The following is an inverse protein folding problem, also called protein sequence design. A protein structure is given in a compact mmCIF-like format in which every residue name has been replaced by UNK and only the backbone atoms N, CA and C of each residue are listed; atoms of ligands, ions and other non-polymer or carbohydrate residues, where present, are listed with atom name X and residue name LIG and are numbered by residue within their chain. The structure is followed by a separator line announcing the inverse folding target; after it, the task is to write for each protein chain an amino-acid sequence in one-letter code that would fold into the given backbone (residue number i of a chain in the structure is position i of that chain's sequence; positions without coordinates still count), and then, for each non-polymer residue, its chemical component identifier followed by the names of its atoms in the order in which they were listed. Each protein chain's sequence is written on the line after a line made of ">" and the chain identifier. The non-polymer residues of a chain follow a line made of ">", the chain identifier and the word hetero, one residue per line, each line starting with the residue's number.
data_IF_227194408633
#
_entry.id   IF_227194408633
#
_cell.length_a   1.000
_cell.length_b   1.000
_cell.length_c   1.000
_cell.angle_alpha   90.00
_cell.angle_beta   90.00
_cell.angle_gamma   90.00
#
_symmetry.space_group_name_H-M   'P 1'
#
loop_
_entity.id
_entity.type
_entity.pdbx_description
1 polymer ?
#
# COMPACT_ATOMS: atom_id res chain seq x y z
N UNK A 1 -5.14 13.16 -15.09
CA UNK A 1 -4.14 13.32 -14.15
C UNK A 1 -3.83 14.29 -14.43
N UNK A 2 -3.77 15.60 -13.66
CA UNK A 2 -3.72 16.76 -13.24
C UNK A 2 -3.44 17.34 -11.39
N UNK A 3 -2.31 18.32 -11.76
CA UNK A 3 -1.94 18.87 -10.14
C UNK A 3 -2.89 19.45 -9.48
N UNK A 4 -3.35 19.44 -8.24
CA UNK A 4 -4.44 20.45 -7.98
C UNK A 4 -3.50 20.69 -6.53
N UNK A 5 -4.01 21.68 -5.86
CA UNK A 5 -3.30 22.54 -5.07
C UNK A 5 -5.08 21.65 -3.40
N UNK A 6 -4.03 21.33 -2.41
CA UNK A 6 -4.87 20.82 -1.40
C UNK A 6 -4.69 20.99 -0.29
N UNK A 7 -5.68 21.88 0.34
CA UNK A 7 -5.55 21.81 2.21
C UNK A 7 -4.93 20.73 3.40
N UNK A 8 -3.72 21.31 3.71
CA UNK A 8 -3.31 19.95 4.99
C UNK A 8 -4.34 20.21 5.56
N UNK A 9 -4.72 18.85 6.13
CA UNK A 9 -5.45 18.63 7.57
C UNK A 9 -5.07 19.20 9.00
N UNK A 10 -5.57 19.74 9.71
CA UNK A 10 -4.89 19.45 11.00
C UNK A 10 -5.12 17.78 11.53
N UNK A 11 -4.46 17.84 12.63
CA UNK A 11 -4.42 16.63 12.99
C UNK A 11 -4.96 16.70 14.31
N UNK A 12 -5.48 15.16 14.82
CA UNK A 12 -6.07 15.02 16.30
C UNK A 12 -4.66 14.31 16.70
N UNK A 13 -5.59 14.00 18.11
CA UNK A 13 -4.23 13.59 19.26
C UNK A 13 -4.17 12.22 18.86
N UNK A 14 -4.58 11.19 17.86
CA UNK A 14 -4.64 9.75 17.39
C UNK A 14 -4.40 9.93 16.39
N UNK A 15 -3.87 10.85 15.37
CA UNK A 15 -3.19 11.24 13.50
C UNK A 15 -2.00 11.55 13.84
N UNK A 16 -1.77 11.57 12.69
CA UNK A 16 -0.33 12.27 11.82
C UNK A 16 -0.33 12.75 10.65
N UNK A 17 0.50 13.36 10.25
CA UNK A 17 0.93 13.78 8.85
C UNK A 17 2.39 13.55 8.46
N UNK A 18 2.97 12.70 7.20
CA UNK A 18 3.70 12.40 6.97
C UNK A 18 3.89 13.27 5.63
N UNK A 19 4.96 13.53 5.57
CA UNK A 19 5.64 14.32 4.34
C UNK A 19 6.40 13.53 3.71
N UNK A 20 5.68 13.22 2.28
CA UNK A 20 5.99 11.96 1.45
C UNK A 20 8.01 12.90 0.73
N UNK A 21 8.60 11.73 0.57
CA UNK A 21 10.05 11.78 0.48
C UNK A 21 10.17 10.94 -0.53
N UNK A 22 9.57 9.49 -0.67
CA UNK A 22 9.56 8.81 -1.73
C UNK A 22 8.36 8.34 -1.98
N UNK A 23 7.47 7.94 -3.39
CA UNK A 23 6.33 7.29 -3.92
C UNK A 23 7.14 6.48 -4.44
N UNK A 24 7.43 4.90 -4.83
CA UNK A 24 7.19 4.16 -5.70
C UNK A 24 5.81 4.09 -6.77
N UNK A 25 6.46 3.15 -7.76
CA UNK A 25 5.33 3.41 -8.96
C UNK A 25 5.18 1.67 -9.45
N UNK A 26 3.79 1.40 -9.08
CA UNK A 26 3.57 -0.09 -9.37
C UNK A 26 2.52 0.23 -10.65
N UNK A 27 2.75 -1.57 -11.04
CA UNK A 27 2.22 -1.91 -11.94
C UNK A 27 0.31 -1.60 -11.78
N UNK A 28 -0.02 -1.57 -10.59
CA UNK A 28 -0.83 -1.44 -10.45
C UNK A 28 -1.79 0.34 -10.27
N UNK A 29 -1.04 1.25 -10.12
CA UNK A 29 -0.92 2.78 -10.52
C UNK A 29 -1.16 3.11 -11.59
N UNK A 30 -0.26 1.96 -12.62
CA UNK A 30 -0.29 2.03 -13.95
C UNK A 30 -1.80 1.88 -14.72
N UNK A 31 -2.70 0.81 -14.19
CA UNK A 31 -3.56 0.20 -14.12
C UNK A 31 -4.34 1.06 -13.62
N UNK A 32 -4.58 1.71 -12.88
CA UNK A 32 -5.88 2.76 -12.42
C UNK A 32 -5.62 3.80 -13.36
N UNK A 33 -3.99 4.25 -13.39
CA UNK A 33 -4.50 5.33 -14.33
C UNK A 33 -5.04 5.49 -15.87
N UNK A 34 -4.64 3.98 -16.20
CA UNK A 34 -5.80 3.81 -17.45
C UNK A 34 -7.39 3.29 -17.46
N UNK A 35 -7.56 2.87 -16.25
CA UNK A 35 -9.08 2.33 -16.21
C UNK A 35 -9.04 2.67 -14.35
N UNK A 36 -9.24 3.80 -14.30
CA UNK A 36 -10.01 4.33 -13.23
C UNK A 36 -11.10 4.01 -12.81
N UNK A 37 -11.02 3.00 -11.88
CA UNK A 37 -11.75 1.44 -11.13
C UNK A 37 -12.79 2.34 -9.87
N UNK A 38 -12.52 3.49 -9.88
CA UNK A 38 -14.16 3.88 -9.79
C UNK A 38 -14.05 5.70 -10.12
N UNK A 39 -15.44 6.01 -9.61
CA UNK A 39 -15.76 7.22 -10.83
C UNK A 39 -15.00 8.52 -10.42
N UNK A 40 -14.77 8.24 -8.59
CA UNK A 40 -14.38 9.57 -7.93
C UNK A 40 -12.96 9.89 -7.87
N UNK A 41 -12.45 10.83 -7.95
CA UNK A 41 -10.91 11.36 -8.30
C UNK A 41 -10.47 10.36 -6.87
N UNK A 42 -8.60 10.57 -7.00
CA UNK A 42 -7.98 9.60 -5.66
C UNK A 42 -6.90 10.50 -6.08
N UNK A 43 -5.71 10.57 -4.82
CA UNK A 43 -4.52 10.39 -5.27
C UNK A 43 -4.36 9.31 -5.17
N UNK A 44 -3.52 8.64 -6.53
CA UNK A 44 -2.65 7.80 -6.35
C UNK A 44 -1.33 7.39 -5.61
N UNK A 45 -1.00 6.73 -5.67
CA UNK A 45 0.66 5.89 -4.84
C UNK A 45 0.62 5.35 -3.80
N UNK A 46 0.62 3.94 -3.47
CA UNK A 46 0.57 3.17 -2.14
C UNK A 46 1.87 2.40 -2.26
N UNK A 47 3.20 3.29 -2.49
CA UNK A 47 4.21 2.45 -1.53
C UNK A 47 5.30 3.46 -2.10
N UNK A 48 4.54 4.15 -0.18
CA UNK A 48 5.09 5.80 0.17
C UNK A 48 5.99 5.20 1.88
N UNK A 49 7.33 6.12 1.33
CA UNK A 49 8.23 6.94 2.74
C UNK A 49 8.27 8.21 2.89
N UNK A 50 7.87 8.73 3.99
CA UNK A 50 8.63 9.79 4.23
C UNK A 50 8.30 10.07 5.89
N UNK A 51 8.95 11.31 6.08
CA UNK A 51 9.42 11.85 7.16
C UNK A 51 7.80 12.44 8.08
N UNK A 52 7.76 11.61 9.62
CA UNK A 52 6.49 12.49 10.36
C UNK A 52 6.89 14.04 10.46
N UNK A 53 5.86 14.87 9.90
CA UNK A 53 5.70 16.28 9.67
C UNK A 53 5.27 16.48 10.89
N UNK A 54 4.01 15.45 11.25
CA UNK A 54 3.65 16.30 12.68
C UNK A 54 2.79 14.70 13.34
N UNK A 55 2.67 14.79 14.45
CA UNK A 55 2.31 13.70 15.11
C UNK A 55 0.98 14.31 16.41
N UNK A 56 0.17 13.88 16.29
CA UNK A 56 -0.63 13.77 17.77
C UNK A 56 0.01 12.78 18.74
N UNK A 57 -0.06 13.05 20.15
CA UNK A 57 0.67 12.41 20.88
C UNK A 57 0.10 11.01 21.56
N UNK A 58 -1.03 10.58 20.86
CA UNK A 58 -1.08 9.06 21.40
C UNK A 58 -0.79 8.72 19.90
N UNK A 59 -1.37 9.31 18.75
CA UNK A 59 -0.70 8.02 17.52
C UNK A 59 1.02 7.73 18.11
N UNK A 60 2.01 9.10 18.16
CA UNK A 60 3.14 9.01 18.98
C UNK A 60 3.41 8.19 19.60
N UNK A 61 2.72 7.70 21.46
CA UNK A 61 3.05 6.91 22.04
C UNK A 61 2.37 5.34 21.48
N UNK A 62 1.39 5.26 20.73
CA UNK A 62 1.00 4.08 20.49
C UNK A 62 2.49 3.19 19.23
N UNK A 63 2.86 4.25 18.16
CA UNK A 63 3.90 4.13 17.29
C UNK A 63 4.35 3.73 17.68
N UNK A 64 5.52 4.57 18.61
CA UNK A 64 6.62 4.57 19.10
C UNK A 64 7.39 5.51 18.14
N UNK A 65 6.93 6.85 17.65
CA UNK A 65 7.57 7.73 16.67
C UNK A 65 7.10 9.17 16.95
N UNK A 66 8.36 10.03 16.60
CA UNK A 66 7.94 11.18 16.86
C UNK A 66 8.54 12.54 15.49
N UNK A 67 8.20 13.39 15.59
CA UNK A 67 8.29 14.67 14.05
C UNK A 67 10.30 14.41 13.79
N UNK A 68 10.24 14.13 12.65
CA UNK A 68 11.36 13.64 12.17
C UNK A 68 11.66 12.38 11.70
N UNK A 69 11.19 11.33 12.17
CA UNK A 69 11.30 10.11 12.30
C UNK A 69 11.06 9.77 10.51
N UNK A 70 11.70 8.97 9.76
CA UNK A 70 11.72 8.18 8.78
C UNK A 70 10.98 6.99 8.81
N UNK A 71 9.60 6.96 8.17
CA UNK A 71 8.98 5.74 8.23
C UNK A 71 8.52 5.30 6.98
N UNK A 72 8.61 3.81 6.67
CA UNK A 72 7.38 3.44 6.03
C UNK A 72 6.28 3.01 5.91
N UNK A 73 5.45 3.69 5.29
CA UNK A 73 3.63 3.30 5.25
C UNK A 73 3.21 1.99 4.58
N UNK A 74 2.97 0.97 5.23
CA UNK A 74 2.15 -0.10 4.73
C UNK A 74 0.31 0.83 3.95
N UNK A 75 -0.08 0.40 2.53
CA UNK A 75 -1.33 0.85 1.79
C UNK A 75 -2.70 -0.12 2.65
N UNK A 76 -2.30 -0.37 3.62
CA UNK A 76 -3.47 -1.18 4.60
C UNK A 76 -4.08 -0.64 4.85
N UNK A 77 -5.09 -0.27 5.54
CA UNK A 77 -5.87 0.33 6.73
C UNK A 77 -6.75 -0.53 7.56
N UNK A 78 -6.28 -1.31 7.73
CA UNK A 78 -7.28 -2.57 8.72
C UNK A 78 -8.09 -2.00 10.06
N UNK A 79 -9.36 -2.74 10.47
CA UNK A 79 -10.24 -2.14 11.26
C UNK A 79 -9.46 -2.46 13.00
N UNK A 80 -8.44 -3.28 12.99
CA UNK A 80 -8.21 -3.42 14.61
C UNK A 80 -9.11 -4.68 15.19
N UNK A 81 -9.75 -5.22 14.63
CA UNK A 81 -11.10 -6.00 15.71
C UNK A 81 -11.30 -7.11 14.93
N UNK A 82 -11.42 -7.57 13.82
CA UNK A 82 -11.83 -8.87 12.58
C UNK A 82 -10.68 -9.66 13.39
N UNK A 83 -11.46 -10.54 12.93
CA UNK A 83 -10.67 -12.13 13.02
C UNK A 83 -9.33 -11.95 12.30
N UNK A 84 -9.38 -11.60 10.97
CA UNK A 84 -7.99 -11.30 10.32
C UNK A 84 -6.92 -10.19 11.10
N UNK A 85 -7.21 -9.39 11.67
CA UNK A 85 -6.40 -8.44 12.10
C UNK A 85 -5.72 -9.62 13.78
N UNK A 86 -6.79 -9.90 14.26
CA UNK A 86 -6.30 -10.87 15.65
C UNK A 86 -5.17 -11.81 14.78
N UNK A 87 -4.97 -12.67 13.98
CA UNK A 87 -4.48 -13.31 13.28
C UNK A 87 -2.97 -12.65 12.43
N UNK A 88 -2.70 -11.56 12.80
CA UNK A 88 -1.75 -11.20 11.86
C UNK A 88 -2.47 -11.03 10.34
N UNK A 89 -3.14 -11.52 9.64
CA UNK A 89 -3.54 -11.14 8.74
C UNK A 89 -4.22 -10.44 7.71
N UNK A 90 -4.09 -9.05 8.79
CA UNK A 90 -4.33 -7.84 8.15
C UNK A 90 -5.09 -7.56 6.89
N UNK A 91 -4.04 -8.17 5.92
CA UNK A 91 -4.26 -7.51 4.71
C UNK A 91 -5.84 -8.14 3.90
N UNK A 92 -6.11 -9.23 4.69
CA UNK A 92 -7.66 -9.74 4.37
C UNK A 92 -8.74 -9.18 5.41
N UNK A 93 -8.32 -7.62 5.77
CA UNK A 93 -9.33 -6.82 6.89
C UNK A 93 -10.12 -6.47 5.61
N UNK A 94 -11.65 -6.41 5.56
CA UNK A 94 -12.06 -5.87 5.00
C UNK A 94 -12.51 -4.61 4.88
N UNK A 95 -12.07 -3.92 5.76
CA UNK A 95 -12.18 -2.57 5.67
C UNK A 95 -11.24 -1.78 5.35
N UNK A 96 -9.94 -2.83 4.90
CA UNK A 96 -9.14 -2.09 3.60
C UNK A 96 -9.46 -2.61 1.81
N UNK A 97 -10.34 -3.71 2.31
CA UNK A 97 -10.68 -3.88 0.92
C UNK A 97 -11.44 -3.30 -0.09
N UNK A 98 -10.98 -2.58 -0.69
CA UNK A 98 -11.31 -1.55 -1.78
C UNK A 98 -11.80 -1.82 -3.37
N UNK A 99 -11.71 -3.19 -3.58
CA UNK A 99 -12.53 -3.75 -4.54
C UNK A 99 -14.04 -4.32 -4.19
N UNK A 100 -14.45 -4.85 -3.14
CA UNK A 100 -15.48 -5.23 -2.58
C UNK A 100 -16.16 -4.36 -1.87
N UNK A 101 -15.72 -3.19 -1.46
CA UNK A 101 -16.15 -2.26 -0.67
C UNK A 101 -16.12 -0.80 -0.63
N UNK A 102 -16.98 -0.08 -1.16
CA UNK A 102 -17.45 1.20 -1.66
C UNK A 102 -16.58 1.92 -0.07
N UNK A 103 -16.57 1.83 1.13
CA UNK A 103 -16.01 2.85 2.31
C UNK A 103 -14.99 1.75 2.44
N UNK A 104 -14.54 1.06 2.15
CA UNK A 104 -12.90 1.14 2.75
C UNK A 104 -12.18 1.86 2.27
N UNK A 105 -10.76 1.95 3.40
CA UNK A 105 -10.03 2.86 3.07
C UNK A 105 -8.47 2.29 2.94
N UNK A 106 -7.38 3.30 1.92
CA UNK A 106 -6.11 2.56 1.54
C UNK A 106 -5.30 3.34 1.00
N UNK A 107 -4.57 3.22 1.05
CA UNK A 107 -3.70 4.29 1.01
C UNK A 107 -3.72 4.27 -0.67
N UNK A 108 -3.70 4.67 -1.05
CA UNK A 108 -3.72 5.38 -3.26
C UNK A 108 -5.10 5.33 -3.33
N UNK A 109 -5.44 4.59 -3.30
CA UNK A 109 -6.99 3.71 -3.98
C UNK A 109 -7.82 4.42 -3.30
N UNK A 110 -8.06 5.35 -1.97
CA UNK A 110 -9.41 6.25 -1.42
C UNK A 110 -9.56 7.28 -2.20
N UNK A 111 -10.97 7.78 -2.46
CA UNK A 111 -11.03 8.98 -3.22
C UNK A 111 -10.89 10.51 -2.15
N UNK A 112 -10.21 11.64 -2.49
CA UNK A 112 -10.37 12.56 -2.15
C UNK A 112 -11.98 13.27 -1.60
N UNK A 113 -13.00 12.59 -1.86
CA UNK A 113 -14.00 12.79 -1.38
C UNK A 113 -14.46 12.28 0.18
N UNK A 114 -13.58 11.31 0.34
CA UNK A 114 -13.48 10.64 1.84
C UNK A 114 -13.02 11.68 2.59
N UNK A 115 -12.94 12.72 3.28
CA UNK A 115 -12.12 13.15 4.75
C UNK A 115 -11.11 12.36 5.49
N UNK A 116 -10.19 13.02 5.73
CA UNK A 116 -9.61 14.10 5.48
C UNK A 116 -8.54 14.62 4.15
N UNK A 117 -9.04 13.63 2.89
CA UNK A 117 -8.85 13.23 1.27
C UNK A 117 -7.33 12.89 0.94
N UNK A 118 -6.32 13.43 2.01
CA UNK A 118 -4.76 13.13 1.96
C UNK A 118 -4.49 11.36 1.45
N UNK A 119 -5.16 11.00 1.18
CA UNK A 119 -5.15 9.23 1.44
C UNK A 119 -3.82 8.76 0.68
N UNK A 120 -3.43 9.57 -0.69
CA UNK A 120 -2.27 9.10 -1.99
C UNK A 120 -1.11 9.56 -1.77
N UNK A 121 -0.15 8.68 -2.26
CA UNK A 121 1.82 8.99 -1.83
C UNK A 121 2.02 10.20 -3.13
N UNK A 122 1.50 10.47 -3.90
CA UNK A 122 1.87 11.54 -5.02
C UNK A 122 1.19 12.58 -4.71
N UNK A 123 1.57 13.01 -3.50
CA UNK A 123 0.96 14.30 -2.94
C UNK A 123 2.44 14.65 -2.11
N UNK A 124 2.17 15.88 -1.61
CA UNK A 124 3.79 16.01 -0.89
C UNK A 124 3.15 15.62 1.19
N UNK A 125 2.22 15.84 1.11
CA UNK A 125 1.91 15.10 2.17
C UNK A 125 0.60 14.48 2.29
N UNK A 126 0.59 13.13 3.23
CA UNK A 126 -0.11 12.09 3.01
C UNK A 126 -0.88 11.96 4.83
N UNK A 127 -1.81 11.79 5.07
CA UNK A 127 -2.53 11.98 6.53
C UNK A 127 -2.29 10.81 6.83
N UNK A 128 -1.96 10.08 8.09
CA UNK A 128 -2.15 8.87 8.89
C UNK A 128 -2.74 8.77 9.96
N UNK A 129 -3.72 7.67 9.09
CA UNK A 129 -4.76 7.45 10.35
C UNK A 129 -4.82 6.71 11.34
N UNK A 130 -5.17 6.79 12.67
CA UNK A 130 -4.65 5.99 13.76
C UNK A 130 -4.27 4.79 13.77
N UNK A 131 -5.37 4.11 12.52
CA UNK A 131 -4.88 2.85 12.57
C UNK A 131 -3.66 2.31 11.33
N UNK A 132 -3.23 3.43 11.20
CA UNK A 132 -2.23 3.57 10.12
C UNK A 132 -0.85 2.46 10.34
N UNK A 133 -0.46 1.53 9.62
CA UNK A 133 0.37 0.67 9.75
C UNK A 133 2.01 1.64 9.62
N UNK A 134 2.51 1.75 9.84
CA UNK A 134 4.09 2.23 9.93
C UNK A 134 5.28 1.56 10.42
N UNK A 135 6.23 1.32 9.43
CA UNK A 135 7.75 1.02 10.00
C UNK A 135 8.57 2.12 10.37
N UNK A 136 9.28 2.27 11.66
CA UNK A 136 10.39 3.23 11.32
C UNK A 136 11.54 3.04 10.64
N UNK A 137 12.13 3.57 9.64
CA UNK A 137 13.57 3.20 8.63
C UNK A 137 14.46 3.14 9.50
N UNK A 138 15.12 1.94 9.80
CA UNK A 138 16.34 2.30 10.28
C UNK A 138 17.44 2.72 9.95
N UNK A 139 18.59 3.58 11.00
CA UNK A 139 19.57 4.39 10.66
C UNK A 139 20.46 3.76 9.68
N UNK A 140 20.74 4.78 8.97
CA UNK A 140 21.71 4.28 7.69
C UNK A 140 20.83 4.26 6.49
N UNK A 141 19.81 3.63 6.44
CA UNK A 141 18.97 2.91 5.57
C UNK A 141 18.45 4.30 4.50
N UNK A 142 18.71 4.77 3.47
CA UNK A 142 18.14 5.98 2.66
C UNK A 142 16.57 5.72 2.50
N UNK A 143 15.61 6.98 2.44
CA UNK A 143 14.45 6.69 1.70
C UNK A 143 14.28 6.22 0.97
N UNK A 144 14.81 6.03 -0.29
CA UNK A 144 15.09 5.78 -1.91
C UNK A 144 15.37 4.47 -1.30
N UNK A 145 15.98 3.57 -0.75
CA UNK A 145 16.36 2.32 -0.16
C UNK A 145 15.23 1.75 0.58
N UNK A 146 14.30 2.10 1.28
CA UNK A 146 13.49 2.16 1.93
C UNK A 146 12.32 1.75 0.95
N UNK A 147 12.15 2.78 0.10
CA UNK A 147 10.75 2.85 -0.94
C UNK A 147 10.88 1.44 -1.57
N UNK A 148 11.90 0.42 -1.69
CA UNK A 148 12.08 -0.58 -2.66
C UNK A 148 10.94 -1.53 -1.44
N UNK A 149 10.56 -1.17 -0.23
CA UNK A 149 10.31 -1.50 1.08
C UNK A 149 8.81 -2.96 0.39
N UNK A 150 8.08 -2.33 0.08
CA UNK A 150 7.14 -2.83 -0.64
C UNK A 150 7.06 -3.92 -1.52
N UNK A 151 7.79 -3.93 -2.87
CA UNK A 151 7.96 -4.86 -3.74
C UNK A 151 8.81 -5.64 -3.20
N UNK A 152 9.66 -5.60 -2.29
CA UNK A 152 10.22 -6.70 -1.60
C UNK A 152 9.88 -7.42 -0.52
N UNK A 153 9.10 -6.53 0.27
CA UNK A 153 8.07 -7.40 1.17
C UNK A 153 6.82 -8.60 0.30
N UNK A 154 6.19 -8.29 -0.63
CA UNK A 154 5.88 -9.05 -1.62
C UNK A 154 6.87 -10.24 -2.07
N UNK A 155 7.56 -9.83 -2.43
CA UNK A 155 8.56 -10.73 -2.73
C UNK A 155 9.02 -11.76 -1.51
N UNK A 156 9.49 -11.14 -0.49
CA UNK A 156 9.82 -12.29 0.26
C UNK A 156 8.09 -13.38 1.04
N UNK A 157 6.92 -12.86 0.83
CA UNK A 157 6.01 -13.41 1.15
C UNK A 157 5.66 -14.39 0.06
N UNK A 158 5.51 -14.02 -1.09
CA UNK A 158 5.12 -15.13 -2.56
C UNK A 158 6.70 -16.34 -2.03
N UNK A 159 7.62 -15.96 -1.85
CA UNK A 159 8.44 -17.03 -2.12
C UNK A 159 8.71 -17.56 -0.32
N UNK A 160 9.25 -17.14 0.38
CA UNK A 160 9.41 -17.84 1.30
C UNK A 160 7.88 -18.05 2.10
N UNK A 161 6.94 -17.35 2.68
CA UNK A 161 6.21 -17.80 3.35
C UNK A 161 4.87 -18.97 2.72
N UNK A 162 4.54 -17.89 1.44
CA UNK A 162 3.42 -18.99 0.86
C UNK A 162 3.75 -20.01 -0.44
N UNK A 163 5.02 -19.60 -1.14
CA UNK A 163 6.06 -20.72 -1.88
C UNK A 163 6.85 -21.81 -1.09
N UNK A 164 7.12 -21.37 0.29
CA UNK A 164 7.90 -22.38 1.10
C UNK A 164 9.26 -23.12 0.57
N UNK A 165 9.84 -21.84 0.08
CA UNK A 165 11.41 -21.98 -0.78
C UNK A 165 12.08 -22.49 0.48
N UNK A 166 13.07 -23.46 0.29
CA UNK A 166 14.56 -23.56 1.09
C UNK A 166 15.53 -23.97 0.46
N UNK A 167 16.36 -24.03 1.09
CA UNK A 167 17.72 -24.54 0.92
C UNK A 167 17.83 -25.63 -0.15
N UNK A 168 18.10 -25.05 -1.27
CA UNK A 168 18.59 -25.96 -2.50
C UNK A 168 16.99 -26.30 -3.42
N UNK A 169 15.83 -25.43 -3.37
CA UNK A 169 14.85 -25.46 -3.65
C UNK A 169 15.27 -24.74 -5.47
N UNK A 170 13.82 -25.42 -6.48
CA UNK A 170 14.04 -24.48 -7.69
C UNK A 170 13.08 -24.04 -7.48
N UNK A 171 13.26 -22.68 -8.16
CA UNK A 171 12.20 -21.15 -8.41
C UNK A 171 12.38 -21.27 -9.82
N UNK A 172 11.08 -21.41 -10.52
CA UNK A 172 10.66 -20.67 -11.42
C UNK A 172 10.20 -19.34 -11.34
N UNK A 173 10.85 -17.90 -11.41
CA UNK A 173 10.14 -16.89 -11.39
C UNK A 173 9.45 -16.68 -12.87
N UNK A 174 8.08 -16.37 -13.02
CA UNK A 174 7.60 -15.79 -14.12
C UNK A 174 7.18 -14.38 -14.13
N UNK A 175 7.82 -13.67 -14.99
CA UNK A 175 6.91 -12.08 -14.33
C UNK A 175 5.52 -12.13 -15.37
N UNK A 176 4.73 -11.43 -14.82
CA UNK A 176 3.13 -11.59 -15.09
C UNK A 176 3.23 -10.68 -16.51
N UNK A 177 1.95 -11.78 -17.09
CA UNK A 177 1.73 -11.13 -18.28
C UNK A 177 0.78 -9.91 -18.39
N UNK A 178 1.12 -8.86 -16.95
CA UNK A 178 0.82 -7.82 -17.39
C UNK A 178 0.95 -6.50 -18.06
N UNK A 179 0.16 -6.91 -19.52
CA UNK A 179 0.28 -5.84 -20.54
C UNK A 179 -0.53 -6.39 -21.50
N UNK A 180 -0.95 -7.34 -21.67
CA UNK A 180 -2.18 -7.57 -22.44
C UNK A 180 -3.39 -8.77 -21.69
N UNK A 181 -4.63 -8.46 -21.53
CA UNK A 181 -5.56 -9.20 -21.24
C UNK A 181 -5.58 -10.53 -21.14
N UNK A 182 -5.68 -11.47 -20.63
CA UNK A 182 -5.51 -12.84 -20.73
C UNK A 182 -6.83 -13.09 -21.15
N UNK A 183 -7.01 -13.61 -22.53
CA UNK A 183 -7.58 -14.49 -22.95
C UNK A 183 -7.17 -15.73 -22.25
N UNK A 184 -7.84 -16.82 -21.51
CA UNK A 184 -7.86 -18.20 -21.53
C UNK A 184 -8.20 -18.70 -22.71
N UNK A 185 -6.92 -18.79 -23.54
CA UNK A 185 -7.46 -19.98 -24.83
C UNK A 185 -7.00 -21.54 -24.01
N UNK A 186 -8.02 -22.17 -23.67
CA UNK A 186 -7.76 -24.02 -23.90
C UNK A 186 -6.69 -24.51 -24.67
N UNK A 187 -5.70 -24.96 -24.21
CA UNK A 187 -4.97 -26.04 -25.30
C UNK A 187 -5.80 -26.80 -26.31
N UNK A 188 -6.23 -26.70 -27.55
CA UNK A 188 -6.54 -27.54 -28.66
C UNK A 188 -6.23 -28.84 -28.19
N UNK A 189 -7.41 -29.61 -27.79
CA UNK A 189 -7.22 -31.23 -27.49
C UNK A 189 -6.04 -31.72 -28.38
N UNK A 190 -5.58 -32.63 -27.57
CA UNK A 190 -4.17 -33.24 -28.26
C UNK A 190 -5.03 -34.87 -28.97
N UNK A 191 -5.00 -34.81 -30.50
CA UNK A 191 -5.63 -35.79 -31.35
C UNK A 191 -4.94 -37.29 -31.32
N UNK A 192 -3.91 -37.03 -30.19
CA UNK A 192 -3.08 -38.32 -30.44
C UNK A 192 -3.31 -39.12 -28.95
N UNK A 193 -4.56 -38.62 -28.24
CA UNK A 193 -4.79 -39.45 -27.09
C UNK A 193 -5.31 -41.01 -27.48
N UNK A 194 -4.78 -41.73 -27.59
CA UNK A 194 -5.72 -43.02 -27.55
C UNK A 194 -6.19 -43.34 -26.08
#
# INVERSE_FOLDING_TARGET
>A
MDFREMEVPEIGPDAALLKVEVAGVCGTDVSQYRLPLRGSPIIMGHENVGYIASVGKQFAARKGVQEGDLVFLEHYLPCGNCEWDHMGEYRHCTATDWFYDDHAIRYGYTSIETAPALWGGFSQYLYLAPNAIIHKVPDGVTPEEAGTATPMANGVQWALFEGGVTYSSIVLIRPSPSYRSAECRHPPEDPYRQ
#
